data_IF_281811071544
#
_entry.id   IF_281811071544
#
_cell.length_a   1.000
_cell.length_b   1.000
_cell.length_c   1.000
_cell.angle_alpha   90.00
_cell.angle_beta   90.00
_cell.angle_gamma   90.00
#
_symmetry.space_group_name_H-M   'P 1'
#
loop_
_entity.id
_entity.type
_entity.pdbx_description
1 polymer ?
#
# COMPACT_ATOMS: atom_id res chain seq x y z
N UNK A 1 17.12 -60.63 19.47
CA UNK A 1 15.79 -60.82 19.15
C UNK A 1 15.53 -59.75 18.10
N UNK A 2 14.93 -60.10 16.76
CA UNK A 2 14.65 -59.33 16.19
C UNK A 2 12.99 -59.39 15.86
N UNK A 3 12.45 -58.07 16.38
CA UNK A 3 10.67 -57.92 16.27
C UNK A 3 10.43 -57.42 14.26
N UNK A 4 9.24 -57.74 14.22
CA UNK A 4 8.44 -57.56 12.57
C UNK A 4 8.42 -56.36 12.61
N UNK A 5 8.28 -55.55 12.02
CA UNK A 5 8.27 -53.79 11.40
C UNK A 5 6.87 -53.88 11.55
N UNK A 6 6.51 -52.61 11.66
CA UNK A 6 4.94 -52.12 11.84
C UNK A 6 4.58 -52.45 10.23
N UNK A 7 3.03 -53.05 10.31
CA UNK A 7 2.44 -53.28 8.94
C UNK A 7 2.26 -52.43 8.11
N UNK A 8 2.44 -50.97 8.23
CA UNK A 8 2.43 -50.04 7.01
C UNK A 8 3.93 -49.64 6.72
N UNK A 9 4.92 -50.35 7.39
CA UNK A 9 6.57 -50.63 6.66
C UNK A 9 6.70 -51.24 6.26
N UNK A 10 7.67 -51.00 5.05
CA UNK A 10 8.23 -52.17 4.57
C UNK A 10 9.48 -52.24 5.38
N UNK A 11 10.47 -51.77 5.13
CA UNK A 11 11.51 -51.69 6.09
C UNK A 11 11.51 -50.88 7.77
N UNK A 12 12.03 -51.25 8.47
CA UNK A 12 12.54 -50.20 9.57
C UNK A 12 13.83 -50.74 10.65
N UNK A 13 13.59 -49.38 10.91
CA UNK A 13 14.84 -49.52 12.34
C UNK A 13 14.52 -49.57 13.85
N UNK A 14 13.08 -49.93 13.59
CA UNK A 14 12.39 -49.91 15.17
C UNK A 14 10.75 -50.92 14.93
N UNK A 15 10.23 -51.11 15.73
CA UNK A 15 8.85 -52.19 15.65
C UNK A 15 7.65 -50.99 15.53
N UNK A 16 7.91 -49.65 15.76
CA UNK A 16 6.46 -48.53 15.82
C UNK A 16 6.41 -48.20 14.31
N UNK A 17 5.12 -47.85 14.41
CA UNK A 17 4.42 -46.80 12.98
C UNK A 17 5.56 -46.02 12.60
N UNK A 18 6.84 -45.31 13.38
CA UNK A 18 7.24 -44.20 13.51
C UNK A 18 8.70 -44.29 13.58
N UNK A 19 9.27 -45.79 13.02
CA UNK A 19 10.50 -46.35 12.61
C UNK A 19 10.30 -47.01 11.71
N UNK A 20 9.58 -46.16 10.66
CA UNK A 20 9.77 -46.73 9.11
C UNK A 20 10.79 -45.90 8.41
N UNK A 21 11.59 -47.45 7.45
CA UNK A 21 12.81 -46.88 6.78
C UNK A 21 12.36 -46.56 5.15
N UNK A 22 10.89 -47.62 4.91
CA UNK A 22 10.57 -47.39 3.49
C UNK A 22 9.07 -48.04 3.98
N UNK A 23 8.26 -47.79 2.99
CA UNK A 23 7.11 -47.42 2.94
C UNK A 23 6.60 -49.04 2.10
N UNK A 24 5.21 -49.49 2.96
CA UNK A 24 4.67 -50.44 2.28
C UNK A 24 3.89 -50.02 0.71
N UNK A 25 3.59 -50.64 -0.65
CA UNK A 25 2.89 -49.90 -1.66
C UNK A 25 1.49 -50.11 -1.04
N UNK A 26 0.66 -49.00 -1.28
CA UNK A 26 0.90 -47.64 -1.80
C UNK A 26 1.14 -46.77 -1.13
N UNK A 27 1.54 -46.74 0.22
CA UNK A 27 2.41 -45.66 1.46
C UNK A 27 3.52 -44.85 0.99
N UNK A 28 3.49 -43.66 1.40
CA UNK A 28 4.17 -42.48 1.19
C UNK A 28 5.48 -42.57 2.42
N UNK A 29 6.54 -42.47 2.47
CA UNK A 29 7.69 -41.81 3.39
C UNK A 29 7.03 -40.62 3.56
N UNK A 30 7.09 -40.26 4.98
CA UNK A 30 7.24 -38.10 5.32
C UNK A 30 7.87 -38.71 6.91
N UNK A 31 9.30 -37.92 6.87
CA UNK A 31 10.21 -38.49 8.15
C UNK A 31 10.29 -39.75 8.17
N UNK A 32 9.64 -40.53 9.52
CA UNK A 32 9.72 -41.95 9.53
C UNK A 32 8.73 -42.45 9.86
N UNK A 33 7.90 -41.90 9.32
CA UNK A 33 5.75 -42.74 9.34
C UNK A 33 6.02 -43.21 7.77
N UNK A 34 4.39 -43.96 6.95
CA UNK A 34 4.06 -43.99 6.65
C UNK A 34 2.80 -43.46 6.22
N UNK A 35 2.51 -42.55 5.63
CA UNK A 35 1.21 -42.18 4.91
C UNK A 35 0.64 -42.04 3.81
N UNK A 36 -1.02 -42.17 3.54
CA UNK A 36 -1.53 -42.36 2.13
C UNK A 36 -1.70 -41.17 1.46
N UNK A 37 -1.49 -40.01 1.84
CA UNK A 37 -0.93 -38.95 1.76
C UNK A 37 -0.30 -37.88 2.62
N UNK A 38 0.49 -36.99 1.72
CA UNK A 38 1.11 -35.92 2.80
C UNK A 38 0.54 -35.37 3.53
N UNK A 39 0.92 -34.92 4.77
CA UNK A 39 0.62 -33.56 5.33
C UNK A 39 0.71 -32.25 4.76
N UNK A 40 -0.26 -31.54 5.55
CA UNK A 40 -0.07 -29.92 5.24
C UNK A 40 1.60 -29.70 5.54
N UNK A 41 1.77 -28.57 4.42
CA UNK A 41 3.09 -28.43 4.80
C UNK A 41 4.53 -29.28 3.85
N UNK A 42 3.27 -30.27 3.69
CA UNK A 42 4.81 -31.31 2.49
C UNK A 42 3.99 -31.80 1.29
N UNK A 43 4.84 -32.43 0.39
CA UNK A 43 3.78 -32.85 -1.07
C UNK A 43 4.46 -33.88 -1.28
N UNK A 44 4.00 -34.36 -2.20
CA UNK A 44 5.02 -35.54 -3.08
C UNK A 44 4.86 -35.71 -4.42
N UNK A 45 5.56 -36.12 -5.65
CA UNK A 45 5.59 -35.88 -7.19
C UNK A 45 4.68 -37.16 -7.42
N UNK A 46 3.82 -37.63 -8.44
CA UNK A 46 3.16 -38.56 -9.07
C UNK A 46 3.81 -40.09 -8.69
N UNK A 47 5.01 -40.02 -8.94
CA UNK A 47 5.88 -41.17 -8.63
C UNK A 47 7.22 -41.23 -7.16
N UNK A 48 6.34 -40.22 -6.93
CA UNK A 48 7.52 -39.92 -5.87
C UNK A 48 6.91 -40.68 -4.20
N UNK A 49 8.08 -41.79 -3.96
CA UNK A 49 7.48 -42.76 -2.77
C UNK A 49 7.86 -41.09 -1.05
N UNK A 50 8.58 -39.92 -1.05
CA UNK A 50 9.06 -39.67 -0.17
C UNK A 50 8.17 -38.19 -0.41
N UNK A 51 7.21 -37.69 0.81
CA UNK A 51 6.55 -36.17 1.29
C UNK A 51 8.14 -35.37 1.33
N UNK A 52 8.05 -34.52 0.24
CA UNK A 52 8.66 -33.71 0.67
C UNK A 52 8.34 -32.28 0.69
N UNK A 53 9.30 -31.64 1.91
CA UNK A 53 8.62 -29.95 2.71
C UNK A 53 8.02 -29.03 1.38
N UNK A 54 7.33 -28.41 1.41
CA UNK A 54 7.19 -27.02 0.80
C UNK A 54 8.03 -25.87 1.37
N UNK A 55 8.20 -25.14 0.34
CA UNK A 55 9.19 -23.44 0.77
C UNK A 55 8.06 -23.33 2.40
N UNK A 56 9.28 -22.60 2.66
CA UNK A 56 8.67 -22.52 4.05
C UNK A 56 7.46 -20.99 4.25
N UNK A 57 7.37 -20.39 3.12
CA UNK A 57 6.40 -19.40 3.05
C UNK A 57 4.87 -19.82 2.85
N UNK A 58 5.22 -21.07 2.40
CA UNK A 58 3.56 -22.07 2.27
C UNK A 58 3.13 -22.77 3.15
N UNK A 59 1.91 -22.66 3.59
CA UNK A 59 0.94 -23.65 4.73
C UNK A 59 0.86 -24.72 3.73
N UNK A 60 0.70 -24.94 2.35
CA UNK A 60 0.08 -25.71 1.69
C UNK A 60 0.75 -25.49 0.10
N UNK A 61 1.16 -26.90 -0.23
CA UNK A 61 1.89 -26.40 -1.79
C UNK A 61 1.35 -27.93 -2.59
N UNK A 62 1.54 -27.97 -3.66
CA UNK A 62 1.05 -29.34 -4.39
C UNK A 62 2.54 -30.02 -5.27
N UNK A 63 3.60 -28.29 -5.19
CA UNK A 63 5.04 -29.01 -5.46
C UNK A 63 5.85 -27.41 -5.16
N UNK A 64 7.23 -27.74 -4.78
CA UNK A 64 8.07 -26.95 -4.46
C UNK A 64 8.00 -25.61 -4.34
N UNK A 65 7.48 -25.16 -5.82
CA UNK A 65 7.17 -23.63 -6.05
C UNK A 65 5.99 -23.40 -6.49
N UNK A 66 5.08 -24.28 -6.17
CA UNK A 66 3.66 -24.21 -6.32
C UNK A 66 2.84 -24.23 -4.85
N UNK A 67 2.76 -23.05 -4.44
CA UNK A 67 1.65 -22.63 -2.91
C UNK A 67 0.46 -22.82 -3.61
N UNK A 68 -0.81 -23.50 -2.80
CA UNK A 68 -1.74 -23.37 -2.55
C UNK A 68 -2.54 -22.44 -1.30
N UNK A 69 -1.39 -22.09 -0.08
CA UNK A 69 -1.88 -21.71 0.82
C UNK A 69 -0.61 -21.48 1.44
N UNK A 70 -0.84 -19.74 1.86
CA UNK A 70 0.38 -19.16 2.56
C UNK A 70 0.40 -19.17 4.03
N UNK A 71 1.47 -19.03 4.33
CA UNK A 71 1.71 -18.60 6.16
C UNK A 71 1.37 -17.40 6.27
N UNK A 72 0.43 -17.33 7.54
CA UNK A 72 -0.41 -15.91 7.69
C UNK A 72 0.57 -14.80 7.65
N UNK A 73 0.08 -13.79 7.15
CA UNK A 73 0.53 -12.05 6.30
C UNK A 73 0.69 -12.28 5.27
N UNK A 74 1.30 -13.51 4.44
CA UNK A 74 1.65 -13.37 2.78
C UNK A 74 0.44 -13.63 2.48
N UNK A 75 0.51 -13.25 1.32
CA UNK A 75 -0.24 -12.92 0.05
C UNK A 75 -0.31 -13.74 -1.34
N UNK A 76 -0.95 -15.01 -1.87
CA UNK A 76 -0.76 -16.21 -2.40
C UNK A 76 -0.92 -14.86 -3.83
N UNK A 77 -0.11 -15.39 -5.01
CA UNK A 77 -0.02 -14.87 -6.09
C UNK A 77 0.62 -15.66 -6.96
N UNK A 78 -0.23 -16.35 -8.15
CA UNK A 78 0.18 -17.02 -8.89
C UNK A 78 1.55 -18.57 -8.73
N UNK A 79 0.52 -19.06 -7.35
CA UNK A 79 1.51 -20.13 -6.82
C UNK A 79 2.44 -19.52 -5.76
N UNK A 80 2.55 -18.47 -5.56
CA UNK A 80 4.01 -17.80 -4.70
C UNK A 80 3.78 -17.06 -3.84
N UNK A 81 4.25 -16.83 -2.38
CA UNK A 81 3.35 -16.14 -1.57
C UNK A 81 4.63 -15.06 -1.30
N UNK A 82 4.11 -13.78 -1.11
CA UNK A 82 4.56 -12.74 -1.16
C UNK A 82 4.02 -11.80 -0.07
N UNK A 83 5.11 -10.50 0.63
CA UNK A 83 4.83 -10.10 1.67
C UNK A 83 3.53 -8.33 0.67
N UNK A 84 3.90 -8.48 -0.24
CA UNK A 84 2.60 -7.41 -0.67
C UNK A 84 2.76 -8.13 -2.07
N UNK A 85 1.14 -7.45 -2.51
CA UNK A 85 1.01 -8.03 -4.41
C UNK A 85 1.48 -7.21 -5.21
N UNK A 86 1.89 -7.64 -6.47
CA UNK A 86 2.17 -6.83 -7.43
C UNK A 86 1.69 -5.64 -7.50
N UNK A 87 2.02 -4.76 -8.57
CA UNK A 87 2.08 -3.60 -8.70
C UNK A 87 0.29 -4.16 -9.72
N UNK A 88 -1.06 -3.52 -9.73
CA UNK A 88 -1.92 -3.58 -10.35
C UNK A 88 -2.99 -4.58 -9.95
N UNK A 89 -2.67 -5.13 -8.97
CA UNK A 89 -3.02 -6.15 -7.21
C UNK A 89 -3.45 -5.30 -6.14
N UNK A 90 -4.72 -6.14 -5.39
CA UNK A 90 -4.61 -5.67 -4.06
C UNK A 90 -5.10 -7.05 -3.71
N UNK A 91 -4.72 -6.79 -1.95
CA UNK A 91 -4.78 -7.91 -1.66
C UNK A 91 -6.20 -8.10 -0.82
N UNK A 92 -6.94 -9.40 -0.83
CA UNK A 92 -8.10 -9.69 -0.39
C UNK A 92 -7.95 -10.80 0.26
N UNK A 93 -7.92 -11.25 1.98
CA UNK A 93 -7.91 -12.20 2.50
C UNK A 93 -6.95 -13.11 2.34
N UNK A 94 -5.19 -12.90 2.25
CA UNK A 94 -4.54 -13.67 1.94
C UNK A 94 -4.17 -13.96 0.50
N UNK A 95 -5.12 -13.27 -0.41
CA UNK A 95 -4.89 -13.19 -2.51
C UNK A 95 -4.54 -12.53 -3.00
N UNK A 96 -3.89 -12.37 -3.76
CA UNK A 96 -4.29 -10.88 -4.72
C UNK A 96 -4.86 -11.39 -5.95
N UNK A 97 -5.54 -10.06 -5.96
CA UNK A 97 -6.66 -10.38 -6.75
C UNK A 97 -6.43 -9.13 -7.31
N UNK A 98 -6.40 -9.22 -9.13
CA UNK A 98 -6.39 -7.90 -9.96
C UNK A 98 -7.39 -7.16 -9.71
N UNK A 99 -6.85 -5.75 -9.64
CA UNK A 99 -7.52 -4.15 -9.64
C UNK A 99 -8.79 -4.25 -11.18
N UNK A 100 -9.25 -3.54 -11.07
CA UNK A 100 -10.38 -3.11 -12.31
C UNK A 100 -9.55 -2.47 -13.19
N UNK A 101 -9.65 -2.76 -14.70
CA UNK A 101 -9.21 -2.87 -15.63
C UNK A 101 -8.71 -1.06 -15.74
N UNK A 102 -9.34 -0.10 -15.46
CA UNK A 102 -8.93 1.15 -15.51
C UNK A 102 -7.87 1.96 -14.29
N UNK A 103 -7.71 0.28 -13.74
CA UNK A 103 -6.87 1.49 -12.53
C UNK A 103 -5.16 0.85 -12.75
N UNK A 104 -4.27 1.78 -12.15
CA UNK A 104 -3.03 0.78 -12.36
C UNK A 104 -2.58 0.44 -11.00
N UNK A 105 -2.92 0.50 -9.91
CA UNK A 105 -3.08 0.83 -8.46
C UNK A 105 -4.80 0.96 -7.90
N UNK A 106 -4.76 -0.24 -6.93
CA UNK A 106 -6.49 0.26 -6.35
C UNK A 106 -6.21 -0.61 -5.04
N UNK A 107 -7.00 -0.39 -4.13
CA UNK A 107 -7.84 -0.53 -2.95
C UNK A 107 -8.74 -1.73 -2.63
N UNK A 108 -9.14 -1.83 -3.56
CA UNK A 108 -10.48 -2.81 -3.74
C UNK A 108 -10.83 -3.19 -5.45
N UNK A 109 -11.59 -3.96 -5.93
CA UNK A 109 -12.39 -4.54 -6.76
C UNK A 109 -13.01 -3.38 -7.92
N UNK A 110 -13.68 -2.55 -7.40
CA UNK A 110 -14.14 -2.02 -8.29
C UNK A 110 -13.76 -0.64 -9.08
N UNK A 111 -14.43 -0.15 -10.18
CA UNK A 111 -13.97 0.90 -11.08
C UNK A 111 -13.60 2.16 -9.80
N UNK A 112 -14.64 2.74 -8.79
CA UNK A 112 -14.16 3.51 -7.93
C UNK A 112 -13.18 3.09 -7.31
N UNK A 113 -12.43 2.46 -6.80
CA UNK A 113 -11.47 2.09 -6.02
C UNK A 113 -9.99 2.39 -6.24
N UNK A 114 -9.67 2.23 -7.72
CA UNK A 114 -8.37 3.10 -7.80
C UNK A 114 -7.51 3.99 -6.89
N UNK A 115 -6.56 3.81 -6.47
CA UNK A 115 -5.50 4.65 -5.63
C UNK A 115 -4.28 5.15 -6.88
N UNK A 116 -4.32 4.56 -8.11
CA UNK A 116 -3.32 5.20 -9.17
C UNK A 116 -4.16 5.08 -10.38
N UNK A 117 -3.79 5.86 -11.14
CA UNK A 117 -4.31 5.72 -12.46
C UNK A 117 -3.17 5.51 -13.44
N UNK A 118 -3.60 4.59 -14.68
CA UNK A 118 -2.47 4.63 -15.98
C UNK A 118 -2.10 6.25 -16.35
N UNK A 119 -0.79 6.64 -17.04
CA UNK A 119 -0.17 7.54 -17.24
C UNK A 119 -1.38 8.40 -18.56
N UNK A 120 -1.25 9.57 -18.15
CA UNK A 120 -2.50 10.53 -18.66
C UNK A 120 -3.78 10.28 -18.34
N UNK A 121 -4.31 9.26 -17.56
CA UNK A 121 -5.95 9.35 -17.18
C UNK A 121 -5.17 9.84 -15.84
N UNK A 122 -6.46 10.46 -15.08
CA UNK A 122 -6.74 11.50 -13.98
C UNK A 122 -7.67 10.48 -12.96
N UNK A 123 -7.43 10.53 -12.12
CA UNK A 123 -8.12 10.24 -10.90
C UNK A 123 -8.72 10.93 -10.43
N UNK A 124 -10.34 10.73 -10.16
CA UNK A 124 -11.39 11.34 -10.24
C UNK A 124 -12.59 10.48 -9.01
N UNK A 125 -11.91 10.81 -7.50
CA UNK A 125 -13.66 10.11 -6.35
C UNK A 125 -13.12 8.34 -6.21
N UNK A 126 -11.82 8.23 -6.83
CA UNK A 126 -11.47 6.87 -7.16
C UNK A 126 -11.50 6.17 -8.21
N UNK A 127 -12.09 6.81 -9.68
CA UNK A 127 -12.17 6.63 -10.24
C UNK A 127 -10.87 6.89 -11.45
N UNK A 128 -10.78 6.38 -12.34
CA UNK A 128 -9.55 6.37 -13.63
C UNK A 128 -10.24 6.49 -14.68
N UNK A 129 -10.19 8.42 -15.13
CA UNK A 129 -10.97 9.50 -16.58
C UNK A 129 -9.77 9.53 -17.15
N UNK A 130 -9.95 9.42 -18.97
CA UNK A 130 -9.01 9.96 -19.68
C UNK A 130 -9.50 11.19 -19.83
N UNK A 131 -10.45 12.00 -19.76
CA UNK A 131 -11.20 13.21 -19.78
C UNK A 131 -11.60 13.65 -18.28
N UNK A 132 -11.73 14.95 -18.08
CA UNK A 132 -12.30 15.48 -16.79
C UNK A 132 -14.31 15.94 -17.09
N UNK A 133 -15.13 15.43 -16.35
CA UNK A 133 -16.46 15.73 -16.63
C UNK A 133 -16.48 17.05 -17.00
N UNK A 134 -18.11 17.22 -17.44
CA UNK A 134 -18.07 18.53 -17.99
C UNK A 134 -18.04 19.71 -16.88
N UNK A 135 -17.93 21.10 -16.88
CA UNK A 135 -17.57 22.08 -16.14
C UNK A 135 -16.05 21.47 -15.71
N UNK A 136 -15.10 21.25 -16.04
CA UNK A 136 -13.95 20.71 -15.65
C UNK A 136 -13.27 20.77 -16.63
N UNK A 137 -11.54 21.21 -16.51
CA UNK A 137 -10.79 21.32 -17.15
C UNK A 137 -9.24 20.78 -17.05
N UNK A 138 -8.44 19.94 -17.58
CA UNK A 138 -7.27 19.11 -17.30
C UNK A 138 -6.06 20.40 -17.18
N UNK A 139 -5.54 20.05 -15.97
CA UNK A 139 -4.30 20.80 -15.29
C UNK A 139 -3.25 20.19 -14.67
N UNK A 140 -2.40 20.59 -14.22
CA UNK A 140 -1.00 19.99 -13.69
C UNK A 140 -1.65 19.51 -12.12
N UNK A 141 -2.90 20.06 -12.07
CA UNK A 141 -3.34 19.84 -10.62
C UNK A 141 -4.49 18.70 -10.48
N UNK A 142 -4.73 18.23 -11.27
CA UNK A 142 -5.66 17.47 -12.29
C UNK A 142 -7.03 18.06 -12.75
N UNK A 143 -8.23 17.77 -12.82
CA UNK A 143 -9.38 18.17 -13.16
C UNK A 143 -9.87 19.82 -11.80
N UNK A 144 -9.77 20.61 -12.85
CA UNK A 144 -10.45 21.56 -12.10
C UNK A 144 -10.98 22.48 -12.61
N UNK A 145 -12.31 22.81 -11.99
CA UNK A 145 -13.67 23.26 -12.29
C UNK A 145 -13.31 24.91 -12.66
N UNK A 146 -13.88 24.94 -14.22
CA UNK A 146 -14.15 25.97 -14.72
C UNK A 146 -14.68 27.50 -13.70
N UNK A 147 -14.38 28.36 -14.11
CA UNK A 147 -15.04 29.71 -13.71
C UNK A 147 -16.14 29.68 -14.16
N UNK A 148 -17.32 30.15 -13.04
CA UNK A 148 -19.12 30.16 -13.00
C UNK A 148 -19.20 30.69 -14.41
N UNK A 149 -18.62 31.85 -14.71
CA UNK A 149 -18.29 32.58 -16.24
C UNK A 149 -17.88 32.63 -17.14
N UNK A 150 -17.71 30.96 -17.21
CA UNK A 150 -16.65 30.65 -18.69
C UNK A 150 -18.11 29.70 -19.24
N UNK A 151 -18.33 30.08 -20.70
CA UNK A 151 -19.17 29.56 -21.63
C UNK A 151 -18.56 28.01 -22.16
N UNK A 152 -17.19 28.55 -22.63
CA UNK A 152 -16.46 26.87 -22.40
C UNK A 152 -15.42 27.08 -21.94
N UNK A 153 -14.47 26.01 -21.51
CA UNK A 153 -13.80 25.71 -20.29
C UNK A 153 -12.58 25.79 -20.92
N UNK A 154 -12.26 25.23 -22.13
CA UNK A 154 -10.82 24.90 -22.97
C UNK A 154 -10.70 26.46 -22.96
N UNK A 155 -11.33 27.35 -23.36
CA UNK A 155 -11.44 28.67 -23.79
C UNK A 155 -10.22 29.88 -22.49
N UNK A 156 -10.91 29.60 -21.20
CA UNK A 156 -10.71 29.51 -20.42
C UNK A 156 -9.36 30.49 -19.80
N UNK A 157 -8.24 28.50 -20.45
CA UNK A 157 -7.24 29.43 -20.01
C UNK A 157 -6.14 30.13 -20.70
N UNK A 158 -6.97 31.41 -21.49
CA UNK A 158 -6.51 32.95 -21.25
C UNK A 158 -7.02 33.84 -20.30
N UNK A 159 -7.81 33.32 -20.08
CA UNK A 159 -8.20 34.46 -18.70
C UNK A 159 -7.59 34.78 -17.38
N UNK A 160 -6.65 33.81 -16.51
CA UNK A 160 -5.95 34.16 -15.73
C UNK A 160 -4.14 34.98 -16.50
N UNK A 161 -3.80 34.94 -17.20
CA UNK A 161 -2.75 35.68 -17.82
C UNK A 161 -3.40 37.28 -18.13
N UNK A 162 -4.54 37.69 -18.58
CA UNK A 162 -5.30 39.15 -18.36
C UNK A 162 -5.24 39.60 -17.25
N UNK A 163 -5.04 38.80 -15.89
CA UNK A 163 -4.85 39.81 -14.61
C UNK A 163 -3.30 40.55 -14.07
N UNK A 164 -2.63 40.67 -15.16
CA UNK A 164 -1.88 41.43 -15.52
C UNK A 164 -2.54 43.06 -14.75
N UNK A 165 -2.29 42.97 -13.33
CA UNK A 165 -2.74 44.29 -12.12
C UNK A 165 -1.82 45.57 -13.36
N UNK A 166 -2.14 45.86 -14.03
CA UNK A 166 -1.26 47.37 -14.26
C UNK A 166 -0.63 47.82 -13.22
N UNK A 167 0.76 47.67 -12.46
CA UNK A 167 0.84 48.57 -11.18
C UNK A 167 0.73 50.07 -11.94
N UNK A 168 0.96 50.40 -13.31
CA UNK A 168 1.06 51.56 -13.66
C UNK A 168 -0.20 52.65 -13.30
N UNK A 169 -1.34 51.91 -13.30
CA UNK A 169 -3.16 52.40 -13.21
C UNK A 169 -3.40 52.58 -11.88
N UNK A 170 -2.32 51.37 -11.12
CA UNK A 170 -2.52 51.88 -9.29
C UNK A 170 -2.02 52.84 -9.12
N UNK A 171 -0.45 53.04 -9.79
CA UNK A 171 0.25 54.42 -9.48
C UNK A 171 -0.35 55.99 -9.81
N UNK A 172 -0.83 56.11 -10.73
CA UNK A 172 -1.79 56.82 -11.31
C UNK A 172 -3.19 57.61 -10.17
N UNK A 173 -3.60 56.71 -9.55
CA UNK A 173 -4.70 56.69 -8.86
C UNK A 173 -4.03 56.91 -7.30
N UNK A 174 -3.18 56.99 -6.69
CA UNK A 174 -2.47 56.96 -5.57
C UNK A 174 -2.59 58.51 -5.51
N UNK A 175 -3.43 59.38 -4.92
CA UNK A 175 -3.15 60.66 -4.10
C UNK A 175 -2.23 60.53 -3.09
N UNK A 176 -1.56 61.75 -2.76
CA UNK A 176 -0.94 62.01 -1.91
C UNK A 176 -1.52 61.32 -0.05
N UNK A 177 -1.08 60.58 0.57
CA UNK A 177 -1.85 60.40 1.84
C UNK A 177 -1.02 61.39 3.07
N UNK A 178 -1.40 62.38 2.50
CA UNK A 178 -0.64 63.68 4.09
C UNK A 178 -1.53 62.71 5.15
N UNK A 179 -0.49 62.74 6.33
CA UNK A 179 -0.75 62.65 7.40
C UNK A 179 -1.42 61.23 8.16
N UNK A 180 -1.04 60.62 9.52
CA UNK A 180 -1.65 59.71 10.48
C UNK A 180 -2.71 59.33 10.67
N UNK A 181 -2.70 57.91 10.62
CA UNK A 181 -3.74 57.22 11.41
C UNK A 181 -3.32 55.63 11.41
N UNK A 182 -2.88 55.57 12.92
CA UNK A 182 -3.34 54.00 13.73
C UNK A 182 -2.74 53.05 13.07
N UNK A 183 -1.37 52.85 13.80
CA UNK A 183 -1.22 51.36 14.05
C UNK A 183 -1.63 50.29 14.66
N UNK A 184 -2.66 49.03 13.96
CA UNK A 184 -3.47 48.74 14.43
C UNK A 184 -3.22 47.49 15.86
N UNK A 185 -3.82 47.87 16.68
CA UNK A 185 -3.78 47.67 18.31
C UNK A 185 -3.42 45.97 18.07
N UNK A 186 -4.44 45.06 17.44
CA UNK A 186 -3.96 43.80 16.92
C UNK A 186 -2.05 43.55 16.79
N UNK A 187 -1.58 44.51 16.74
CA UNK A 187 0.31 43.91 15.92
C UNK A 187 0.73 44.31 17.16
N UNK A 188 0.70 44.99 17.93
CA UNK A 188 1.15 45.24 19.09
C UNK A 188 0.90 44.34 20.39
N UNK A 189 0.01 43.91 20.27
CA UNK A 189 -0.49 42.87 21.99
C UNK A 189 0.12 41.33 21.04
N UNK A 190 -0.01 41.45 19.82
CA UNK A 190 0.88 39.93 19.25
C UNK A 190 2.08 40.25 19.78
N UNK A 191 3.01 41.40 19.21
CA UNK A 191 4.32 41.83 19.58
C UNK A 191 4.50 41.40 20.92
N UNK A 192 3.72 41.90 21.97
CA UNK A 192 4.09 42.12 23.24
C UNK A 192 4.23 40.68 23.46
N UNK A 193 3.09 39.91 23.16
CA UNK A 193 2.72 38.30 23.62
C UNK A 193 4.30 37.18 23.35
N UNK A 194 4.83 37.49 22.17
CA UNK A 194 5.88 36.95 21.61
C UNK A 194 7.52 37.59 22.76
N UNK A 195 6.94 38.42 23.24
CA UNK A 195 8.15 39.21 23.65
C UNK A 195 8.46 39.05 25.02
N UNK A 196 7.05 38.65 25.98
CA UNK A 196 7.14 37.72 26.91
C UNK A 196 7.04 36.31 26.80
N UNK A 197 6.69 35.42 25.83
CA UNK A 197 7.18 33.73 26.05
C UNK A 197 8.33 34.10 25.85
N UNK A 198 9.25 34.62 24.75
CA UNK A 198 10.52 34.77 24.85
C UNK A 198 11.39 34.56 26.24
N UNK A 199 11.08 35.91 26.75
CA UNK A 199 11.53 35.93 28.50
C UNK A 199 11.62 34.78 29.45
N UNK A 200 10.29 34.36 29.17
CA UNK A 200 9.88 32.93 29.85
C UNK A 200 10.96 32.23 29.97
N UNK A 201 10.67 31.54 28.66
CA UNK A 201 11.89 30.84 28.12
C UNK A 201 13.08 30.83 28.18
N UNK A 202 14.03 31.64 28.24
CA UNK A 202 15.10 32.24 28.42
C UNK A 202 15.63 32.27 30.26
N UNK A 203 14.40 32.52 30.96
CA UNK A 203 14.31 32.41 32.43
C UNK A 203 14.18 30.83 33.00
N UNK A 204 14.26 30.00 31.96
CA UNK A 204 13.77 28.44 32.61
C UNK A 204 14.89 28.26 31.57
N UNK A 205 15.42 28.65 30.91
CA UNK A 205 16.92 28.08 30.44
C UNK A 205 17.90 28.22 31.50
N UNK A 206 18.16 29.57 31.84
CA UNK A 206 18.73 30.41 33.05
C UNK A 206 18.84 29.75 34.30
N UNK A 207 17.37 29.39 34.64
CA UNK A 207 17.34 28.16 36.28
C UNK A 207 17.96 27.07 36.12
N UNK A 208 17.88 26.31 34.65
CA UNK A 208 18.53 25.68 34.48
C UNK A 208 19.72 24.84 34.66
N UNK A 209 20.53 25.78 34.35
CA UNK A 209 21.50 26.00 34.27
C UNK A 209 22.19 26.18 35.25
N UNK A 210 21.32 26.84 36.33
CA UNK A 210 22.08 27.13 37.64
C UNK A 210 21.72 26.23 38.78
N UNK A 211 20.81 25.07 38.43
CA UNK A 211 20.40 23.99 39.09
C UNK A 211 21.34 22.72 38.83
N UNK A 212 22.18 23.01 38.01
CA UNK A 212 23.00 21.88 37.52
C UNK A 212 24.42 21.79 37.76
#
# INVERSE_FOLDING_TARGET
MCKQCHSTCDSCDGPTERACLSCASPLILQGTKCVGRCDDAYYHEKDGQICEPCLHTCAKCVAKMNCTECVSELQLQNGECHTTCATGYYSDMGLCLRCYMSCKTCSGPGPNQCVECPDSWLLLNGECRPDCPVNFFKSVYGCQKCHYSCVNCPECKLQEDKRKINVEALLLSAQPVSSLQFVNPFNFITGLAIIACLCIIILFIVIFLVLQ
#
